data_IF_115019024817
#
_entry.id   IF_115019024817
#
_cell.length_a   1.000
_cell.length_b   1.000
_cell.length_c   1.000
_cell.angle_alpha   90.00
_cell.angle_beta   90.00
_cell.angle_gamma   90.00
#
_symmetry.space_group_name_H-M   'P 1'
#
loop_
_entity.id
_entity.type
_entity.pdbx_description
1 polymer ?
#
# COMPACT_ATOMS: atom_id res chain seq x y z
N UNK A 1 -8.75 -14.67 21.10
CA UNK A 1 -7.95 -13.78 20.18
C UNK A 1 -8.09 -14.70 19.08
N UNK A 2 -9.32 -14.27 18.23
CA UNK A 2 -8.88 -15.01 17.09
C UNK A 2 -7.99 -14.12 15.91
N UNK A 3 -7.31 -14.47 15.46
CA UNK A 3 -6.21 -13.85 14.40
C UNK A 3 -7.03 -13.52 13.04
N UNK A 4 -7.60 -12.60 13.26
CA UNK A 4 -8.47 -12.49 12.09
C UNK A 4 -7.76 -11.26 11.18
N UNK A 5 -7.75 -11.75 9.76
CA UNK A 5 -7.71 -10.71 8.39
C UNK A 5 -6.13 -10.58 8.47
N UNK A 6 -4.65 -10.60 8.70
CA UNK A 6 -3.91 -10.34 8.28
C UNK A 6 -3.45 -11.26 7.25
N UNK A 7 -2.94 -12.65 7.34
CA UNK A 7 -2.66 -13.77 6.92
C UNK A 7 -3.62 -13.79 5.67
N UNK A 8 -4.96 -13.73 5.93
CA UNK A 8 -6.14 -13.71 4.40
C UNK A 8 -6.06 -12.27 3.33
N UNK A 9 -5.70 -11.36 4.23
CA UNK A 9 -5.99 -10.27 2.80
C UNK A 9 -4.47 -10.02 2.38
N UNK A 10 -3.36 -10.08 2.86
CA UNK A 10 -1.96 -10.42 2.01
C UNK A 10 -2.02 -11.84 0.95
N UNK A 11 -2.44 -12.67 1.92
CA UNK A 11 -2.68 -13.63 0.70
C UNK A 11 -3.45 -13.51 -1.03
N UNK A 12 -4.59 -12.90 0.03
CA UNK A 12 -5.83 -12.76 -1.46
C UNK A 12 -5.18 -11.65 -2.21
N UNK A 13 -4.22 -10.21 -1.84
CA UNK A 13 -3.99 -9.44 -2.56
C UNK A 13 -2.51 -10.16 -3.67
N UNK A 14 -1.72 -10.52 -2.61
CA UNK A 14 -0.59 -11.48 -3.64
C UNK A 14 -0.88 -12.35 -4.54
N UNK A 15 -2.35 -13.13 -4.14
CA UNK A 15 -3.17 -13.83 -5.26
C UNK A 15 -3.57 -12.88 -6.93
N UNK A 16 -4.69 -12.21 -6.20
CA UNK A 16 -4.40 -11.61 -7.34
C UNK A 16 -3.68 -10.70 -8.20
N UNK A 17 -2.21 -9.90 -7.56
CA UNK A 17 -0.98 -9.62 -8.27
C UNK A 17 -0.60 -10.48 -8.76
N UNK A 18 -0.29 -11.72 -8.29
CA UNK A 18 0.14 -13.01 -9.33
C UNK A 18 -0.92 -13.50 -10.79
N UNK A 19 -1.90 -13.35 -10.50
CA UNK A 19 -2.83 -13.10 -11.43
C UNK A 19 -2.77 -12.39 -12.63
N UNK A 20 -3.42 -11.33 -11.87
CA UNK A 20 -3.08 -9.78 -12.81
C UNK A 20 -1.49 -10.26 -13.69
N UNK A 21 -0.45 -10.19 -12.80
CA UNK A 21 0.75 -10.67 -13.99
C UNK A 21 0.76 -11.66 -14.43
N UNK A 22 0.04 -12.90 -14.43
CA UNK A 22 -0.05 -13.61 -15.43
C UNK A 22 -0.73 -13.55 -16.67
N UNK A 23 -1.58 -12.91 -16.84
CA UNK A 23 -2.47 -12.21 -17.26
C UNK A 23 -1.75 -11.47 -18.27
N UNK A 24 -1.17 -10.26 -17.81
CA UNK A 24 0.18 -9.75 -18.59
C UNK A 24 0.98 -10.71 -19.28
N UNK A 25 1.93 -11.58 -19.09
CA UNK A 25 2.48 -12.56 -20.13
C UNK A 25 1.60 -13.46 -21.58
N UNK A 26 0.30 -13.36 -20.80
CA UNK A 26 -0.38 -14.12 -21.94
C UNK A 26 -1.18 -12.95 -22.95
N UNK A 27 -0.54 -11.82 -23.19
CA UNK A 27 -0.99 -10.79 -23.79
C UNK A 27 -2.10 -9.99 -23.85
N UNK A 28 -3.37 -10.70 -23.31
CA UNK A 28 -4.63 -9.98 -23.01
C UNK A 28 -4.40 -9.01 -21.97
N UNK A 29 -3.57 -8.74 -21.33
CA UNK A 29 -3.56 -7.12 -20.27
C UNK A 29 -1.49 -6.85 -21.12
N UNK A 30 -1.57 -5.50 -21.21
CA UNK A 30 -0.31 -4.89 -21.51
C UNK A 30 0.05 -4.16 -20.31
N UNK A 31 1.33 -4.39 -20.00
CA UNK A 31 2.01 -4.20 -18.60
C UNK A 31 1.87 -2.94 -18.15
N UNK A 32 1.60 -2.12 -19.47
CA UNK A 32 1.70 -0.28 -18.74
C UNK A 32 -0.04 -0.33 -17.81
N UNK A 33 -1.00 -1.18 -18.46
CA UNK A 33 -2.03 -1.04 -17.75
C UNK A 33 -2.35 -1.90 -16.69
N UNK A 34 -1.53 -2.90 -16.36
CA UNK A 34 -1.27 -3.70 -15.03
C UNK A 34 -0.75 -2.17 -13.89
N UNK A 35 0.60 -2.25 -14.54
CA UNK A 35 1.01 -0.89 -13.58
C UNK A 35 -0.03 0.13 -13.47
N UNK A 36 -0.95 0.67 -14.16
CA UNK A 36 -1.73 1.65 -13.95
C UNK A 36 -2.61 1.51 -12.49
N UNK A 37 -3.81 -0.26 -12.86
CA UNK A 37 -4.41 -0.43 -12.28
C UNK A 37 -3.94 -0.40 -10.68
N UNK A 38 -2.64 -0.43 -10.61
CA UNK A 38 -1.83 -1.17 -9.44
C UNK A 38 -1.80 0.20 -8.79
N UNK A 39 -1.74 1.18 -9.07
CA UNK A 39 -1.38 2.64 -8.94
C UNK A 39 -2.44 3.57 -8.69
N UNK A 40 -3.70 3.04 -9.19
CA UNK A 40 -5.08 3.55 -8.60
C UNK A 40 -5.33 2.56 -7.26
N UNK A 41 -5.03 1.30 -7.07
CA UNK A 41 -5.20 0.73 -5.88
C UNK A 41 -4.39 1.48 -4.74
N UNK A 42 -3.10 1.53 -5.00
CA UNK A 42 -1.94 2.14 -4.33
C UNK A 42 -3.03 3.43 -3.59
N UNK A 43 -2.96 4.58 -4.70
CA UNK A 43 -3.40 5.91 -3.95
C UNK A 43 -5.00 5.42 -3.49
N UNK A 44 -5.76 4.89 -3.69
CA UNK A 44 -7.73 4.36 -3.30
C UNK A 44 -7.11 4.16 -1.23
N UNK A 45 -6.13 2.97 -1.65
CA UNK A 45 -6.30 2.43 -0.31
C UNK A 45 -5.09 3.35 0.54
N UNK A 46 -4.53 3.85 0.12
CA UNK A 46 -3.38 5.34 0.82
C UNK A 46 -4.79 6.15 1.28
N UNK A 47 -5.80 6.83 0.38
CA UNK A 47 -6.65 7.79 0.84
C UNK A 47 -7.21 7.29 1.88
N UNK A 48 -7.78 6.23 1.69
CA UNK A 48 -8.92 5.55 2.70
C UNK A 48 -8.08 5.31 3.80
N UNK A 49 -6.77 4.58 3.95
CA UNK A 49 -6.15 4.20 5.41
C UNK A 49 -5.45 5.70 6.12
N UNK A 50 -4.97 6.49 5.56
CA UNK A 50 -4.09 7.76 5.76
C UNK A 50 -5.13 8.66 6.35
N UNK A 51 -6.38 8.61 5.17
CA UNK A 51 -7.92 10.07 5.75
C UNK A 51 -8.03 9.07 7.39
N UNK A 52 -8.22 7.70 7.55
CA UNK A 52 -8.90 7.20 8.72
C UNK A 52 -8.17 7.19 10.05
N UNK A 53 -6.44 7.24 9.52
CA UNK A 53 -5.45 7.06 10.22
C UNK A 53 -5.50 9.15 10.96
N UNK A 54 -5.38 9.65 9.99
CA UNK A 54 -5.21 11.06 10.67
C UNK A 54 -7.16 11.42 11.63
N UNK A 55 -7.84 10.86 10.87
CA UNK A 55 -9.36 11.38 12.23
C UNK A 55 -8.83 10.52 13.22
N UNK A 56 -8.69 9.39 13.31
CA UNK A 56 -8.44 8.83 14.54
C UNK A 56 -7.44 9.40 15.03
N UNK A 57 -6.10 9.87 14.93
CA UNK A 57 -4.91 10.62 15.55
C UNK A 57 -5.66 11.74 16.36
N UNK A 58 -5.91 12.82 15.53
CA UNK A 58 -7.07 13.65 15.90
C UNK A 58 -7.46 13.48 16.95
N UNK A 59 -8.76 12.85 16.83
CA UNK A 59 -9.84 12.59 18.34
C UNK A 59 -8.74 12.42 19.49
N UNK A 60 -7.78 11.38 18.99
CA UNK A 60 -6.68 10.89 20.50
C UNK A 60 -5.67 12.08 20.49
N UNK A 61 -5.19 12.72 19.64
CA UNK A 61 -4.66 13.79 20.27
C UNK A 61 -5.34 15.41 20.51
N UNK A 62 -6.86 15.46 20.79
CA UNK A 62 -7.55 16.11 21.43
C UNK A 62 -8.40 15.53 22.33
N UNK A 63 -8.05 14.66 22.86
CA UNK A 63 -9.16 13.64 23.89
C UNK A 63 -10.55 14.46 23.48
N UNK A 64 -10.94 13.95 22.41
CA UNK A 64 -12.49 13.85 21.88
C UNK A 64 -12.90 13.08 22.63
N UNK A 65 -14.47 13.00 23.81
CA UNK A 65 -15.24 12.20 23.72
C UNK A 65 -15.85 11.68 22.85
N UNK A 66 -15.04 11.04 22.04
CA UNK A 66 -15.66 10.29 20.93
C UNK A 66 -15.27 9.16 20.92
N UNK A 67 -16.12 7.60 20.94
CA UNK A 67 -15.55 6.51 20.37
C UNK A 67 -15.16 6.16 19.42
N UNK A 68 -13.82 5.73 18.84
CA UNK A 68 -13.75 5.28 17.93
C UNK A 68 -14.26 3.10 17.44
N UNK A 69 -15.17 3.57 16.68
CA UNK A 69 -15.83 1.87 16.47
C UNK A 69 -15.22 0.98 15.68
N UNK A 70 -14.77 -0.30 16.46
CA UNK A 70 -13.71 -1.08 16.35
C UNK A 70 -14.01 -1.00 14.51
N UNK A 71 -15.39 -1.59 14.06
CA UNK A 71 -15.23 -1.67 11.86
C UNK A 71 -14.23 -0.59 11.56
N UNK A 72 -14.14 0.69 12.25
CA UNK A 72 -13.38 2.04 11.45
C UNK A 72 -11.65 1.87 11.67
N UNK A 73 -11.75 1.27 13.24
CA UNK A 73 -10.20 0.77 13.14
C UNK A 73 -9.82 -0.82 12.08
N UNK A 74 -10.75 -1.70 12.17
CA UNK A 74 -11.02 -2.95 11.23
C UNK A 74 -10.57 -2.22 9.84
N UNK A 75 -11.69 -1.49 9.24
CA UNK A 75 -11.44 -1.08 7.81
C UNK A 75 -10.01 -0.13 7.64
N UNK A 76 -9.58 1.10 8.47
CA UNK A 76 -8.41 1.39 8.10
C UNK A 76 -6.93 0.65 8.61
N UNK A 77 -7.16 -0.32 9.34
CA UNK A 77 -6.08 -1.53 9.14
C UNK A 77 -6.23 -2.62 8.08
N UNK A 78 -7.14 -3.09 7.37
CA UNK A 78 -7.57 -3.55 6.53
C UNK A 78 -6.78 -2.74 4.97
N UNK A 79 -7.36 -1.46 4.74
CA UNK A 79 -6.93 -0.51 3.91
C UNK A 79 -5.53 -0.33 3.93
N UNK A 80 -5.00 -0.71 5.35
CA UNK A 80 -3.40 0.34 5.44
C UNK A 80 -2.16 -1.32 4.99
N UNK A 81 -2.66 -2.73 5.43
CA UNK A 81 -2.08 -3.23 4.66
C UNK A 81 -2.44 -3.61 3.38
N UNK A 82 -3.18 -3.35 2.74
CA UNK A 82 -3.43 -3.32 1.22
C UNK A 82 -2.69 -2.75 0.74
N UNK A 83 -2.94 -1.15 0.94
CA UNK A 83 -1.47 -0.46 0.67
C UNK A 83 0.08 -0.59 1.00
N UNK A 84 0.39 -1.04 1.91
CA UNK A 84 1.34 -1.45 2.28
C UNK A 84 2.11 -2.43 1.47
N UNK A 85 1.15 -3.66 0.96
CA UNK A 85 1.52 -4.69 0.10
C UNK A 85 1.78 -4.17 -1.27
N UNK A 86 1.26 -3.21 -1.20
CA UNK A 86 1.45 -2.42 -3.06
C UNK A 86 1.98 -1.65 -2.66
N UNK A 87 2.72 -0.76 -2.21
CA UNK A 87 3.66 -0.22 -2.03
C UNK A 87 4.93 -0.75 -2.22
N UNK A 88 5.25 -2.27 -1.77
CA UNK A 88 6.24 -2.58 -1.71
C UNK A 88 6.60 -3.28 -3.12
N UNK A 89 5.20 -3.37 -4.06
CA UNK A 89 5.35 -3.91 -5.31
C UNK A 89 5.99 -2.84 -6.42
N UNK A 90 5.34 -1.76 -6.20
CA UNK A 90 5.02 -0.07 -6.70
C UNK A 90 6.95 -0.26 -6.42
N UNK A 91 7.48 0.36 -4.91
CA UNK A 91 8.96 0.35 -4.90
C UNK A 91 9.87 -0.34 -5.46
N UNK A 92 9.38 -2.09 -5.76
CA UNK A 92 10.19 -2.98 -6.24
C UNK A 92 10.44 -2.53 -7.78
N UNK A 93 9.11 -1.58 -8.58
CA UNK A 93 9.41 -1.63 -10.01
C UNK A 93 10.04 -0.31 -9.98
N UNK A 94 10.29 0.80 -9.09
CA UNK A 94 11.25 1.75 -8.84
C UNK A 94 12.71 1.64 -8.42
N UNK A 95 13.42 0.74 -8.27
CA UNK A 95 13.93 -0.02 -7.25
C UNK A 95 15.49 0.89 -8.53
N UNK A 96 15.73 0.88 -9.61
CA UNK A 96 16.46 1.92 -10.82
C UNK A 96 16.57 3.02 -9.90
N UNK A 97 15.60 3.48 -9.89
CA UNK A 97 15.52 5.21 -9.60
C UNK A 97 16.50 5.33 -8.52
N UNK A 98 15.39 4.52 -7.16
CA UNK A 98 16.35 4.53 -6.11
C UNK A 98 17.82 4.49 -5.72
N UNK A 99 18.34 3.37 -6.40
CA UNK A 99 19.80 2.84 -6.27
C UNK A 99 20.63 4.52 -7.13
N UNK A 100 19.81 4.73 -8.33
CA UNK A 100 20.48 5.80 -8.69
C UNK A 100 20.32 7.07 -8.10
N UNK A 101 19.54 7.66 -7.03
CA UNK A 101 19.48 8.76 -6.42
C UNK A 101 20.14 8.82 -4.96
N UNK A 102 19.90 6.81 -4.38
CA UNK A 102 21.85 6.86 -3.23
C UNK A 102 22.78 7.20 -3.67
N UNK A 103 22.74 6.93 -4.88
CA UNK A 103 24.71 6.87 -5.53
C UNK A 103 24.87 8.29 -5.73
N UNK A 104 23.94 9.14 -6.11
CA UNK A 104 24.07 10.53 -6.36
C UNK A 104 24.15 11.52 -5.08
N UNK A 105 23.43 10.62 -4.07
CA UNK A 105 23.44 11.47 -2.76
C UNK A 105 25.03 11.50 -1.91
N UNK A 106 25.65 10.43 -2.04
CA UNK A 106 26.84 9.62 -1.58
C UNK A 106 27.99 10.74 -2.30
N UNK A 107 27.96 10.47 -3.06
CA UNK A 107 29.05 10.87 -4.34
C UNK A 107 29.08 12.58 -3.87
N UNK A 108 27.70 13.35 -3.65
CA UNK A 108 28.05 14.72 -3.48
C UNK A 108 28.40 14.77 -1.94
N UNK A 109 28.68 13.90 -1.22
CA UNK A 109 28.68 14.30 0.04
C UNK A 109 30.69 13.85 0.29
N UNK A 110 30.73 13.47 -0.70
CA UNK A 110 32.58 13.04 -0.77
C UNK A 110 33.21 14.10 -1.54
N UNK A 111 32.89 15.35 -2.08
CA UNK A 111 33.19 16.76 -2.32
C UNK A 111 33.28 17.75 -1.91
#
# INVERSE_FOLDING_TARGET
MHVYGFVPVIGICLLIYFSSYFLTKTEYLKFTTHRRIWNLLLLISFLIAGTLGLFMSFIKSFELDLEIPEFILKIHAGFGMVWFVIAFFHFSWHLSYFKKAIKVLVTSNEN
#
